data_IF_105096338888
#
_entry.id   IF_105096338888
#
_cell.length_a   1.000
_cell.length_b   1.000
_cell.length_c   1.000
_cell.angle_alpha   90.00
_cell.angle_beta   90.00
_cell.angle_gamma   90.00
#
_symmetry.space_group_name_H-M   'P 1'
#
loop_
_entity.id
_entity.type
_entity.pdbx_description
1 polymer ?
#
# COMPACT_ATOMS: atom_id res chain seq x y z
N UNK A 1 -5.04 -0.47 16.56
CA UNK A 1 -5.64 0.69 16.55
C UNK A 1 -7.56 0.63 16.39
N UNK A 2 -8.34 0.18 17.71
CA UNK A 2 -9.05 0.63 17.13
C UNK A 2 -9.86 1.65 16.72
N UNK A 3 -10.61 1.03 15.48
CA UNK A 3 -11.60 2.39 14.10
C UNK A 3 -12.98 2.52 14.27
N UNK A 4 -13.54 3.66 15.18
CA UNK A 4 -15.22 3.10 15.17
C UNK A 4 -15.50 4.37 14.99
N UNK A 5 -16.90 4.44 14.83
CA UNK A 5 -17.76 5.80 14.17
C UNK A 5 -17.06 6.28 12.59
N UNK A 6 -17.69 7.50 13.10
CA UNK A 6 -16.74 8.45 12.09
C UNK A 6 -15.23 8.73 12.16
N UNK A 7 -14.67 7.69 12.48
CA UNK A 7 -12.89 7.85 12.22
C UNK A 7 -12.85 6.90 11.49
N UNK A 8 -13.63 5.65 10.88
CA UNK A 8 -13.59 5.08 9.14
C UNK A 8 -13.53 5.87 8.08
N UNK A 9 -13.84 6.94 8.40
CA UNK A 9 -13.45 7.65 6.96
C UNK A 9 -12.79 8.66 6.81
N UNK A 10 -11.52 8.44 8.27
CA UNK A 10 -10.42 9.69 8.28
C UNK A 10 -9.27 8.74 7.61
N UNK A 11 -9.17 9.05 6.36
CA UNK A 11 -8.23 8.75 5.33
C UNK A 11 -6.74 8.88 6.09
N UNK A 12 -6.56 10.02 7.11
CA UNK A 12 -5.36 9.99 7.49
C UNK A 12 -5.04 9.03 8.34
N UNK A 13 -5.57 8.75 9.36
CA UNK A 13 -5.68 7.06 9.67
C UNK A 13 -4.79 6.12 9.17
N UNK A 14 -5.48 5.90 7.98
CA UNK A 14 -5.16 4.88 6.84
C UNK A 14 -3.65 5.24 6.63
N UNK A 15 -3.88 6.58 5.83
CA UNK A 15 -2.38 7.02 5.29
C UNK A 15 -1.11 6.56 6.37
N UNK A 16 -1.13 6.52 7.48
CA UNK A 16 -0.34 7.06 8.67
C UNK A 16 -0.40 5.46 9.18
N UNK A 17 -1.01 4.48 8.99
CA UNK A 17 -0.48 3.27 9.18
C UNK A 17 0.15 2.52 7.78
N UNK A 18 -0.46 3.10 6.82
CA UNK A 18 0.35 2.25 5.92
C UNK A 18 1.35 2.98 4.86
N UNK A 19 1.85 3.84 5.85
CA UNK A 19 3.29 4.85 5.70
C UNK A 19 4.77 4.32 5.64
N UNK A 20 5.42 4.82 4.88
CA UNK A 20 6.77 4.18 4.70
C UNK A 20 7.50 3.77 5.50
N UNK A 21 7.51 5.09 6.67
CA UNK A 21 8.14 4.66 8.03
C UNK A 21 7.36 3.40 9.20
N UNK A 22 6.11 3.54 8.67
CA UNK A 22 5.27 2.15 8.93
C UNK A 22 6.57 0.74 8.27
N UNK A 23 6.61 0.75 7.28
CA UNK A 23 7.33 -0.36 6.15
C UNK A 23 9.01 -0.63 7.32
N UNK A 24 9.72 0.64 7.27
CA UNK A 24 10.95 0.65 7.92
C UNK A 24 11.28 0.27 9.36
N UNK A 25 9.80 0.67 10.17
CA UNK A 25 10.11 0.09 11.51
C UNK A 25 9.78 -1.56 11.27
N UNK A 26 9.06 -1.80 10.66
CA UNK A 26 8.65 -3.74 10.25
C UNK A 26 9.91 -4.10 10.04
N UNK A 27 11.05 -3.76 9.17
CA UNK A 27 12.18 -4.28 8.34
C UNK A 27 13.29 -4.06 9.32
N UNK A 28 13.40 -3.09 10.58
CA UNK A 28 14.18 -2.86 11.53
C UNK A 28 13.92 -4.11 12.75
N UNK A 29 12.42 -4.16 13.38
CA UNK A 29 12.29 -4.60 14.12
C UNK A 29 12.81 -6.27 13.84
N UNK A 30 12.31 -6.70 12.54
CA UNK A 30 12.60 -8.04 11.43
C UNK A 30 14.18 -7.94 11.99
N UNK A 31 15.00 -7.31 11.71
CA UNK A 31 16.68 -7.34 11.48
C UNK A 31 16.99 -7.45 13.07
N UNK A 32 16.34 -7.43 14.15
CA UNK A 32 16.50 -7.19 15.50
C UNK A 32 16.77 -8.73 16.01
N UNK A 33 15.39 -9.18 15.06
CA UNK A 33 14.77 -10.90 15.60
C UNK A 33 13.56 -10.56 16.80
N UNK A 34 13.44 -9.65 16.49
CA UNK A 34 12.15 -9.33 17.54
C UNK A 34 10.61 -9.44 16.84
N UNK A 35 11.11 -9.84 15.52
CA UNK A 35 9.57 -10.12 14.82
C UNK A 35 10.14 -11.10 13.75
N UNK A 36 9.20 -12.14 13.13
CA UNK A 36 9.65 -13.35 12.22
C UNK A 36 9.45 -12.73 10.84
N UNK A 37 9.91 -13.69 10.39
CA UNK A 37 10.35 -13.57 8.87
C UNK A 37 9.29 -13.33 8.15
N UNK A 38 8.18 -13.60 8.61
CA UNK A 38 6.64 -13.26 7.39
C UNK A 38 6.29 -11.59 7.85
N UNK A 39 7.12 -10.93 8.79
CA UNK A 39 6.79 -9.38 8.44
C UNK A 39 7.26 -8.94 7.41
N UNK A 40 8.28 -9.55 7.05
CA UNK A 40 9.12 -8.97 5.41
C UNK A 40 7.93 -8.36 4.51
N UNK A 41 7.18 -9.72 4.34
CA UNK A 41 5.88 -9.14 3.44
C UNK A 41 4.60 -8.44 3.84
N UNK A 42 4.46 -8.31 5.14
CA UNK A 42 3.53 -6.84 5.29
C UNK A 42 4.50 -5.45 4.82
N UNK A 43 5.89 -5.67 5.48
CA UNK A 43 6.50 -4.20 5.48
C UNK A 43 6.93 -3.55 3.79
N UNK A 44 6.73 -4.80 3.42
CA UNK A 44 6.94 -4.81 1.24
C UNK A 44 5.30 -4.48 0.93
N UNK A 45 4.42 -4.91 1.50
CA UNK A 45 2.78 -4.51 0.96
C UNK A 45 2.66 -3.03 1.54
N UNK A 46 2.98 -2.36 2.67
CA UNK A 46 2.79 -1.40 3.41
C UNK A 46 3.79 -0.52 2.44
N UNK A 47 5.09 -0.36 1.97
CA UNK A 47 5.62 0.05 1.07
C UNK A 47 5.35 0.46 -0.21
N UNK A 48 4.39 -0.72 -0.46
CA UNK A 48 3.82 -0.47 -1.87
C UNK A 48 2.67 0.17 -1.85
N UNK A 49 1.88 -0.05 -0.59
CA UNK A 49 0.72 1.13 -0.98
C UNK A 49 1.00 2.57 -0.29
N UNK A 50 2.12 2.77 -0.15
CA UNK A 50 2.48 4.31 0.67
C UNK A 50 3.13 4.72 -1.17
N UNK A 51 3.55 3.96 -1.63
CA UNK A 51 3.96 4.75 -3.14
C UNK A 51 2.79 4.63 -4.10
N UNK A 52 2.15 3.94 -3.71
CA UNK A 52 0.72 4.29 -4.82
C UNK A 52 0.10 5.18 -4.18
N UNK A 53 -0.37 5.50 -2.84
CA UNK A 53 -1.08 6.64 -2.63
C UNK A 53 -0.26 7.97 -2.58
N UNK A 54 0.99 8.28 -2.22
CA UNK A 54 2.20 9.31 -2.36
C UNK A 54 2.26 9.36 -4.03
N UNK A 55 1.93 8.46 -4.77
CA UNK A 55 1.73 8.46 -6.61
C UNK A 55 0.53 9.32 -6.79
N UNK A 56 -0.84 8.52 -6.60
CA UNK A 56 -1.74 8.73 -6.70
C UNK A 56 -2.30 10.62 -6.47
N UNK A 57 -1.94 10.74 -5.31
CA UNK A 57 -1.92 11.65 -4.72
C UNK A 57 -0.96 12.99 -5.04
N UNK A 58 -0.07 12.73 -5.95
CA UNK A 58 0.89 13.55 -6.16
C UNK A 58 0.69 15.13 -6.74
N UNK A 59 0.79 16.30 -5.87
CA UNK A 59 0.17 17.37 -6.78
C UNK A 59 1.08 18.74 -7.19
N UNK A 60 2.11 17.74 -7.25
CA UNK A 60 3.34 18.60 -7.43
C UNK A 60 3.84 18.53 -8.91
N UNK A 61 4.01 19.28 -9.67
CA UNK A 61 4.54 19.10 -11.05
C UNK A 61 5.78 18.57 -11.25
N UNK A 62 6.87 19.29 -10.44
CA UNK A 62 7.99 19.04 -10.16
C UNK A 62 8.13 17.91 -9.33
N UNK A 63 9.44 17.25 -9.10
CA UNK A 63 9.66 16.16 -7.66
C UNK A 63 10.77 15.36 -7.89
N UNK A 64 11.82 15.36 -6.74
CA UNK A 64 13.32 14.99 -7.05
C UNK A 64 12.83 13.30 -7.29
N UNK A 65 11.46 13.20 -6.44
CA UNK A 65 11.24 11.34 -6.58
C UNK A 65 10.62 11.40 -7.76
N UNK A 66 11.46 10.12 -8.49
CA UNK A 66 10.74 9.11 -9.93
C UNK A 66 8.87 9.14 -10.09
N UNK A 67 8.61 9.31 -9.36
CA UNK A 67 6.95 8.97 -9.17
C UNK A 67 5.85 10.11 -8.73
N UNK A 68 7.13 11.53 -7.72
CA UNK A 68 6.18 12.17 -7.00
C UNK A 68 6.00 13.88 -7.98
N UNK A 69 6.00 13.67 -9.34
CA UNK A 69 5.66 14.97 -10.46
C UNK A 69 4.72 14.46 -11.35
N UNK A 70 4.41 15.05 -11.93
CA UNK A 70 3.23 15.06 -12.70
C UNK A 70 3.56 14.10 -13.58
N UNK A 71 2.68 13.24 -14.27
CA UNK A 71 2.60 12.06 -15.77
C UNK A 71 2.93 12.65 -16.79
N UNK A 72 4.33 11.70 -17.01
CA UNK A 72 5.08 12.37 -18.73
C UNK A 72 5.74 11.07 -19.05
N UNK A 73 5.71 11.03 -20.44
CA UNK A 73 5.77 9.38 -21.49
C UNK A 73 7.13 9.26 -20.82
N UNK A 74 8.11 9.53 -20.41
CA UNK A 74 9.28 9.00 -19.23
C UNK A 74 9.28 8.62 -17.87
N UNK A 75 8.49 9.01 -17.26
CA UNK A 75 8.28 8.97 -15.62
C UNK A 75 8.19 7.64 -15.34
N UNK A 76 7.38 6.81 -15.75
CA UNK A 76 7.08 5.43 -15.39
C UNK A 76 6.28 5.12 -14.60
N UNK A 77 4.97 6.38 -14.87
CA UNK A 77 4.02 5.82 -13.83
C UNK A 77 3.00 5.21 -14.52
N UNK A 78 2.96 4.75 -15.78
CA UNK A 78 2.24 3.61 -16.72
C UNK A 78 2.72 2.10 -15.97
N UNK A 79 4.07 1.98 -16.45
CA UNK A 79 4.66 0.53 -15.66
C UNK A 79 4.55 0.30 -14.14
N UNK A 80 4.37 1.75 -13.41
CA UNK A 80 4.12 1.45 -11.78
C UNK A 80 2.86 1.08 -11.91
N UNK A 81 1.90 1.79 -12.50
CA UNK A 81 0.59 1.58 -12.19
C UNK A 81 0.01 0.01 -13.17
N UNK A 82 0.34 0.01 -14.07
CA UNK A 82 0.55 -2.16 -14.41
C UNK A 82 0.73 -2.26 -13.20
N UNK A 83 1.71 -2.58 -12.95
CA UNK A 83 2.34 -3.37 -12.12
C UNK A 83 1.20 -3.76 -10.58
N UNK A 84 0.98 -2.26 -10.69
CA UNK A 84 -0.42 -2.23 -9.20
C UNK A 84 -1.49 -2.53 -9.21
N UNK A 85 -1.67 -2.38 -10.21
CA UNK A 85 -2.85 -2.78 -10.75
C UNK A 85 -3.16 -4.16 -10.89
N UNK A 86 -1.96 -5.05 -11.94
CA UNK A 86 -1.92 -6.67 -11.54
C UNK A 86 -1.51 -7.26 -9.83
N UNK A 87 -1.52 -6.22 -9.08
CA UNK A 87 -1.25 -6.79 -7.82
C UNK A 87 -1.92 -6.81 -7.20
N UNK A 88 -3.14 -5.57 -7.29
CA UNK A 88 -4.28 -5.45 -6.29
C UNK A 88 -5.12 -6.84 -6.62
N UNK A 89 -5.20 -6.90 -8.47
CA UNK A 89 -6.22 -7.95 -9.16
C UNK A 89 -6.02 -9.91 -8.73
N UNK A 90 -4.44 -9.70 -8.03
CA UNK A 90 -4.24 -10.96 -7.48
C UNK A 90 -4.82 -11.68 -6.35
N UNK A 91 -5.44 -9.86 -5.43
CA UNK A 91 -5.64 -9.93 -4.12
C UNK A 91 -7.23 -11.46 -3.70
N UNK A 92 -7.05 -11.79 -2.77
CA UNK A 92 -8.29 -12.39 -2.21
C UNK A 92 -8.32 -12.17 -0.36
N UNK A 93 -10.03 -12.19 -0.51
CA UNK A 93 -10.60 -10.94 0.63
C UNK A 93 -11.28 -12.31 1.20
N UNK A 94 -10.88 -12.43 2.88
CA UNK A 94 -11.70 -13.24 3.41
C UNK A 94 -12.81 -12.45 4.79
N UNK A 95 -14.14 -13.04 4.33
CA UNK A 95 -14.78 -12.60 5.44
C UNK A 95 -14.63 -13.20 6.86
N UNK A 96 -14.53 -12.13 8.00
CA UNK A 96 -13.91 -12.71 9.08
C UNK A 96 -15.19 -13.31 9.83
N UNK A 97 -16.95 -13.34 9.58
CA UNK A 97 -17.78 -14.01 10.25
C UNK A 97 -17.73 -15.17 9.23
N UNK A 98 -18.90 -15.27 7.57
CA UNK A 98 -18.49 -16.46 6.79
C UNK A 98 -17.55 -17.22 6.68
N UNK A 99 -16.11 -16.83 6.70
CA UNK A 99 -15.01 -17.37 6.49
C UNK A 99 -15.23 -17.60 4.61
N UNK A 100 -15.95 -17.31 3.97
CA UNK A 100 -15.86 -17.13 2.75
C UNK A 100 -14.90 -16.18 2.19
N UNK A 101 -14.19 -16.60 0.91
CA UNK A 101 -12.89 -16.34 0.35
C UNK A 101 -13.44 -15.80 -1.21
N UNK A 102 -13.71 -14.11 -1.54
CA UNK A 102 -13.76 -13.64 -2.78
C UNK A 102 -12.42 -12.99 -3.52
N UNK A 103 -12.40 -13.21 -4.83
CA UNK A 103 -10.91 -12.54 -5.23
C UNK A 103 -11.51 -10.66 -5.28
N UNK A 104 -10.44 -9.92 -5.27
CA UNK A 104 -10.26 -8.46 -5.77
C UNK A 104 -10.78 -8.27 -6.94
N UNK A 105 -11.00 -9.12 -8.41
CA UNK A 105 -11.44 -9.13 -9.76
C UNK A 105 -12.24 -10.54 -9.59
N UNK A 106 -13.63 -9.92 -10.09
CA UNK A 106 -13.99 -11.35 -11.11
C UNK A 106 -13.56 -11.38 -12.26
N UNK A 107 -13.00 -12.82 -12.45
CA UNK A 107 -13.12 -13.22 -13.84
C UNK A 107 -14.14 -12.75 -14.96
N UNK A 108 -13.89 -11.61 -16.00
CA UNK A 108 -15.02 -11.02 -16.62
C UNK A 108 -14.90 -12.83 -17.67
#
# INVERSE_FOLDING_TARGET
MFVSGLLKLNVKLAAQVLSNAVAAALCLYQSTGLLDSTVGHTAEFVSKMDKLFDNLNSCTKFSSKPLGGALTDTSGHLEFWQSSAKFIQSWWFQNPVTKNVVPASKKG
#
